data_IF_488189252686
#
_entry.id   IF_488189252686
#
_cell.length_a   1.000
_cell.length_b   1.000
_cell.length_c   1.000
_cell.angle_alpha   90.00
_cell.angle_beta   90.00
_cell.angle_gamma   90.00
#
_symmetry.space_group_name_H-M   'P 1'
#
loop_
_entity.id
_entity.type
_entity.pdbx_description
1 polymer ?
#
# COMPACT_ATOMS: atom_id res chain seq x y z
N UNK A 1 -14.63 1.58 -10.02
CA UNK A 1 -13.43 0.59 -9.16
C UNK A 1 -12.37 0.29 -9.77
N UNK A 2 -11.42 0.33 -9.85
CA UNK A 2 -10.13 -0.48 -10.13
C UNK A 2 -9.98 -2.49 -9.99
N UNK A 3 -10.29 -3.26 -11.24
CA UNK A 3 -10.37 -4.29 -11.24
C UNK A 3 -9.12 -4.65 -10.51
N UNK A 4 -8.28 -4.52 -10.30
CA UNK A 4 -7.20 -4.95 -9.17
C UNK A 4 -7.04 -4.96 -7.80
N UNK A 5 -6.56 -6.27 -7.94
CA UNK A 5 -6.79 -6.79 -5.85
C UNK A 5 -5.58 -6.14 -5.23
N UNK A 6 -5.42 -6.05 -4.40
CA UNK A 6 -4.56 -5.08 -2.81
C UNK A 6 -4.46 -6.54 -2.36
N UNK A 7 -3.46 -6.83 -1.82
CA UNK A 7 -3.31 -7.88 -1.15
C UNK A 7 -2.13 -7.50 0.38
N UNK A 8 -2.41 -7.56 1.46
CA UNK A 8 -1.71 -7.00 2.49
C UNK A 8 -0.77 -7.92 3.35
N UNK A 9 0.25 -8.06 3.29
CA UNK A 9 1.64 -9.28 3.96
C UNK A 9 0.62 -9.48 5.46
N UNK A 10 1.44 -9.90 5.84
CA UNK A 10 1.02 -9.94 7.80
C UNK A 10 1.70 -8.62 8.65
N UNK A 11 2.68 -7.87 8.13
CA UNK A 11 3.51 -7.05 8.58
C UNK A 11 2.24 -5.60 8.37
N UNK A 12 2.40 -5.28 7.18
CA UNK A 12 1.33 -4.29 6.53
C UNK A 12 -0.09 -4.26 7.06
N UNK A 13 -0.61 -5.50 7.11
CA UNK A 13 -1.93 -5.79 7.29
C UNK A 13 -1.76 -5.28 9.45
N UNK A 14 -1.15 -5.65 9.82
CA UNK A 14 -0.80 -5.31 11.47
C UNK A 14 -0.48 -3.93 11.52
N UNK A 15 0.02 -3.15 10.98
CA UNK A 15 0.49 -1.49 10.54
C UNK A 15 -1.03 -1.29 10.50
N UNK A 16 -1.37 -1.47 9.73
CA UNK A 16 -3.10 -0.58 9.38
C UNK A 16 -3.70 -0.78 10.51
N UNK A 17 -3.73 -1.73 11.09
CA UNK A 17 -4.31 -2.04 12.17
C UNK A 17 -4.29 -1.32 13.63
N UNK A 18 -2.98 -0.72 13.58
CA UNK A 18 -2.02 0.16 14.89
C UNK A 18 -2.59 1.54 13.99
N UNK A 19 -2.42 1.64 12.35
CA UNK A 19 -3.27 3.12 12.51
C UNK A 19 -4.82 3.35 12.73
N UNK A 20 -5.56 2.38 12.79
CA UNK A 20 -7.06 2.72 12.67
C UNK A 20 -7.31 2.59 14.55
N UNK A 21 -6.43 1.98 15.26
CA UNK A 21 -6.07 2.90 16.73
C UNK A 21 -5.99 3.72 17.07
N UNK A 22 -4.91 4.45 16.48
CA UNK A 22 -4.35 5.91 17.00
C UNK A 22 -5.12 6.76 16.21
N UNK A 23 -5.60 6.60 14.67
CA UNK A 23 -5.59 7.59 14.15
C UNK A 23 -7.02 6.83 12.86
N UNK A 24 -8.07 7.16 13.72
CA UNK A 24 -9.36 6.50 12.37
C UNK A 24 -9.61 7.15 11.02
N UNK A 25 -9.20 8.43 11.10
CA UNK A 25 -9.16 9.50 10.24
C UNK A 25 -7.96 8.72 9.16
N UNK A 26 -6.43 9.10 9.47
CA UNK A 26 -5.19 8.37 9.02
C UNK A 26 -5.66 6.98 8.29
N UNK A 27 -6.26 6.09 8.80
CA UNK A 27 -6.58 4.73 8.91
C UNK A 27 -8.05 5.30 7.14
N UNK A 28 -8.80 5.48 7.70
CA UNK A 28 -9.56 5.66 6.80
C UNK A 28 -9.15 6.25 5.33
N UNK A 29 -8.00 7.39 5.26
CA UNK A 29 -7.39 7.70 4.39
C UNK A 29 -6.51 6.88 3.36
N UNK A 30 -5.38 5.86 4.46
CA UNK A 30 -4.91 4.68 3.88
C UNK A 30 -5.99 3.40 3.23
N UNK A 31 -6.94 3.34 4.10
CA UNK A 31 -7.72 1.99 3.17
C UNK A 31 -8.20 2.60 1.71
N UNK A 32 -8.69 3.78 1.56
CA UNK A 32 -9.06 4.37 0.57
C UNK A 32 -8.00 4.40 -0.73
N UNK A 33 -6.96 4.92 -0.13
CA UNK A 33 -5.78 4.41 -1.24
C UNK A 33 -4.97 3.62 -1.75
N UNK A 34 -5.37 2.43 -0.67
CA UNK A 34 -5.22 1.01 -0.93
C UNK A 34 -6.05 0.29 -1.78
N UNK A 35 -7.72 0.94 -1.50
CA UNK A 35 -8.59 0.25 -2.38
C UNK A 35 -8.48 1.04 -3.84
N UNK A 36 -7.56 1.54 -4.08
CA UNK A 36 -7.17 2.65 -5.35
C UNK A 36 -5.78 2.13 -6.29
N UNK A 37 -5.15 1.73 -5.51
CA UNK A 37 -4.11 0.71 -5.76
C UNK A 37 -3.93 -0.15 -7.70
N UNK A 38 -3.38 0.40 -8.40
CA UNK A 38 -3.32 -0.02 -9.99
C UNK A 38 -1.48 0.15 -10.65
N UNK A 39 -1.77 -0.87 -11.60
CA UNK A 39 0.11 -1.01 -12.16
C UNK A 39 0.88 0.33 -12.68
N UNK A 40 0.27 1.51 -12.23
CA UNK A 40 0.70 2.45 -12.34
C UNK A 40 1.02 3.28 -11.21
N UNK A 41 0.79 2.55 -9.63
CA UNK A 41 1.48 2.99 -8.48
C UNK A 41 2.19 3.00 -7.84
N UNK A 42 2.94 4.08 -7.73
CA UNK A 42 4.35 4.41 -7.37
C UNK A 42 5.90 4.76 -8.53
N UNK A 43 6.79 4.48 -8.14
CA UNK A 43 8.01 4.60 -8.75
C UNK A 43 8.68 3.29 -8.76
N UNK A 44 9.19 2.71 -9.92
CA UNK A 44 10.10 1.64 -9.04
C UNK A 44 11.54 1.63 -8.44
N UNK A 45 11.45 0.96 -7.34
CA UNK A 45 12.97 1.06 -6.24
C UNK A 45 14.07 0.79 -6.67
N UNK A 46 14.24 -0.09 -7.94
CA UNK A 46 15.73 -0.99 -8.36
C UNK A 46 15.13 -1.47 -10.08
N UNK A 47 16.47 -2.28 -9.95
CA UNK A 47 16.69 -2.67 -11.76
C UNK A 47 16.08 -4.14 -11.80
N UNK A 48 15.82 -4.56 -10.52
CA UNK A 48 16.14 -6.08 -10.44
C UNK A 48 13.98 -6.74 -10.03
N UNK A 49 13.36 -5.80 -10.42
CA UNK A 49 11.78 -5.81 -10.94
C UNK A 49 10.37 -4.89 -10.37
N UNK A 50 9.40 -4.81 -10.25
CA UNK A 50 8.35 -3.80 -10.22
C UNK A 50 8.27 -3.95 -8.44
N UNK A 51 9.25 -3.79 -7.68
CA UNK A 51 8.52 -3.29 -6.43
C UNK A 51 8.89 -2.06 -6.66
N UNK A 52 7.59 -1.55 -6.15
CA UNK A 52 7.38 0.52 -5.64
C UNK A 52 7.03 1.12 -4.59
N UNK A 53 7.56 2.17 -4.44
CA UNK A 53 7.01 3.61 -3.48
C UNK A 53 6.34 3.95 -3.58
N UNK A 54 4.78 4.20 -3.21
CA UNK A 54 3.90 5.05 -3.31
C UNK A 54 3.55 5.39 -1.64
N UNK A 55 3.08 6.83 -1.88
CA UNK A 55 2.67 7.71 -0.42
C UNK A 55 1.15 7.65 -0.63
N UNK A 56 0.42 6.60 0.28
CA UNK A 56 -0.64 6.41 0.90
C UNK A 56 -1.79 7.50 1.43
N UNK A 57 -0.68 8.06 2.67
CA UNK A 57 -1.56 9.23 3.17
C UNK A 57 -0.14 10.19 3.42
N UNK A 58 -0.57 11.67 3.75
CA UNK A 58 0.50 12.38 5.02
C UNK A 58 1.52 11.28 6.05
N UNK A 59 2.58 11.71 5.20
CA UNK A 59 3.45 10.09 6.54
C UNK A 59 2.84 8.86 6.34
N UNK A 60 2.88 8.48 5.31
CA UNK A 60 2.26 6.89 5.48
C UNK A 60 2.80 6.56 3.92
N UNK A 61 3.64 5.80 3.73
CA UNK A 61 4.30 5.19 2.56
C UNK A 61 4.32 3.88 2.69
N UNK A 62 3.87 3.53 1.29
CA UNK A 62 3.50 1.80 1.20
C UNK A 62 4.84 1.45 0.30
N UNK A 63 4.99 -0.01 0.33
CA UNK A 63 6.60 -0.59 -0.86
C UNK A 63 5.50 -1.99 -1.08
N UNK A 64 5.74 -1.82 -2.39
CA UNK A 64 4.61 -2.60 -3.00
C UNK A 64 5.32 -3.32 -4.15
N UNK A 65 4.77 -4.35 -4.32
CA UNK A 65 5.21 -5.17 -5.59
C UNK A 65 4.04 -5.38 -6.44
N UNK A 66 3.99 -5.30 -7.93
CA UNK A 66 2.99 -4.76 -8.73
C UNK A 66 3.18 -6.20 -9.59
N UNK A 67 1.59 -7.08 -10.02
CA UNK A 67 1.77 -8.26 -10.96
C UNK A 67 0.79 -8.02 -12.10
N UNK A 68 1.42 -7.02 -12.75
CA UNK A 68 0.09 -7.08 -14.48
C UNK A 68 -0.35 -7.65 -14.88
N UNK A 69 0.77 -9.52 -14.82
CA UNK A 69 0.01 -10.28 -15.31
C UNK A 69 -0.52 -11.27 -14.94
N UNK A 70 -1.16 -11.02 -13.33
CA UNK A 70 -2.35 -11.73 -13.10
C UNK A 70 -3.50 -12.29 -13.42
N UNK A 71 -4.32 -12.71 -13.09
CA UNK A 71 -5.59 -12.91 -13.89
C UNK A 71 -6.40 -12.98 -12.55
N UNK A 72 -7.37 -11.92 -11.28
CA UNK A 72 -7.02 -10.45 -12.10
C UNK A 72 -6.01 -9.89 -11.25
N UNK A 73 -5.24 -8.45 -12.49
CA UNK A 73 -4.23 -8.00 -11.62
C UNK A 73 -3.93 -7.91 -10.52
N UNK A 74 -3.09 -7.68 -10.19
CA UNK A 74 -3.07 -7.64 -8.74
C UNK A 74 -1.65 -6.65 -8.04
N UNK A 75 -1.76 -5.60 -6.33
CA UNK A 75 -0.80 -5.53 -5.72
C UNK A 75 -0.36 -6.02 -4.51
N UNK A 76 0.66 -6.60 -4.61
CA UNK A 76 0.96 -6.65 -3.20
C UNK A 76 1.93 -6.15 -2.10
N UNK A 77 0.94 -5.51 -1.37
CA UNK A 77 1.63 -4.48 -0.28
C UNK A 77 2.46 -5.36 0.23
N UNK A 78 3.96 -4.86 0.75
CA UNK A 78 4.99 -5.41 1.39
C UNK A 78 5.58 -5.31 2.75
N UNK A 79 5.25 -3.63 2.87
CA UNK A 79 5.59 -2.69 4.08
C UNK A 79 4.22 -1.60 3.73
N UNK A 80 4.17 -1.08 5.16
CA UNK A 80 3.69 0.00 5.21
C UNK A 80 4.49 0.79 6.54
N UNK A 81 4.73 1.92 5.89
CA UNK A 81 6.01 3.00 6.87
C UNK A 81 5.58 4.06 6.96
N UNK A 82 5.01 4.51 8.25
CA UNK A 82 4.30 5.48 9.21
C UNK A 82 5.07 6.00 10.17
N UNK A 83 4.83 7.63 10.28
CA UNK A 83 5.53 8.16 11.08
C UNK A 83 4.44 8.68 11.96
N UNK A 84 4.85 8.04 12.95
CA UNK A 84 3.71 8.39 14.46
C UNK A 84 4.71 9.58 14.62
N UNK A 85 3.51 10.87 14.45
CA UNK A 85 4.50 11.97 15.29
C UNK A 85 4.31 12.22 16.83
N UNK A 86 4.56 11.84 17.50
CA UNK A 86 4.43 11.57 19.39
C UNK A 86 3.89 13.01 19.50
#
# INVERSE_FOLDING_TARGET
>A
MSDWRTYLQDQPSKALQEIGERDPALFAQVTNALTRLDGSSGEPVDEWGDLRNVVLAPGVTGELFVHPDADPPSVDVLRIVWLSLS
#
